data_IF_574763318015
#
_entry.id   IF_574763318015
#
_cell.length_a   1.000
_cell.length_b   1.000
_cell.length_c   1.000
_cell.angle_alpha   90.00
_cell.angle_beta   90.00
_cell.angle_gamma   90.00
#
_symmetry.space_group_name_H-M   'P 1'
#
loop_
_entity.id
_entity.type
_entity.pdbx_description
1 polymer ?
#
# COMPACT_ATOMS: atom_id res chain seq x y z
N UNK A 1 18.04 -13.84 -6.85
CA UNK A 1 17.22 -14.53 -6.22
C UNK A 1 15.69 -14.17 -7.04
N UNK A 2 15.01 -14.35 -7.55
CA UNK A 2 13.63 -14.54 -8.68
C UNK A 2 12.70 -14.10 -7.42
N UNK A 3 11.77 -12.99 -7.38
CA UNK A 3 11.16 -12.44 -6.42
C UNK A 3 9.96 -13.46 -7.25
N UNK A 4 10.00 -14.78 -5.78
CA UNK A 4 8.52 -15.71 -6.28
C UNK A 4 7.37 -14.55 -5.84
N UNK A 5 6.17 -15.45 -7.28
CA UNK A 5 4.86 -14.44 -7.29
C UNK A 5 4.12 -14.51 -5.96
N UNK A 6 3.84 -13.28 -5.41
CA UNK A 6 2.99 -13.19 -4.07
C UNK A 6 2.15 -14.26 -4.27
N UNK A 7 1.66 -14.58 -2.80
CA UNK A 7 0.52 -15.41 -2.01
C UNK A 7 -0.41 -14.61 -2.50
N UNK A 8 -1.91 -15.56 -3.27
CA UNK A 8 -3.21 -15.15 -3.71
C UNK A 8 -3.42 -14.45 -2.38
N UNK A 9 -4.71 -13.54 -2.59
CA UNK A 9 -5.37 -12.77 -1.89
C UNK A 9 -6.65 -13.97 -0.98
N UNK A 10 -6.69 -14.52 -1.66
CA UNK A 10 -7.83 -15.78 -0.85
C UNK A 10 -6.67 -16.58 0.31
N UNK A 11 -5.90 -16.81 0.13
CA UNK A 11 -5.12 -17.51 0.97
C UNK A 11 -4.48 -16.45 2.21
N UNK A 12 -3.88 -15.50 1.69
CA UNK A 12 -3.74 -14.58 2.88
C UNK A 12 -5.54 -14.52 3.82
N UNK A 13 -6.31 -14.00 3.30
CA UNK A 13 -7.54 -13.97 3.88
C UNK A 13 -7.76 -15.15 4.74
N UNK A 14 -7.53 -16.44 4.19
CA UNK A 14 -7.66 -17.50 4.96
C UNK A 14 -6.63 -17.52 6.50
N UNK A 15 -5.73 -17.20 6.20
CA UNK A 15 -4.72 -16.95 7.16
C UNK A 15 -5.29 -16.59 8.22
N UNK A 16 -5.60 -14.70 7.81
CA UNK A 16 -6.13 -14.24 9.17
C UNK A 16 -7.50 -14.31 9.82
N UNK A 17 -8.57 -15.25 9.15
CA UNK A 17 -9.37 -15.85 9.20
C UNK A 17 -9.05 -17.12 10.49
N UNK A 18 -8.28 -17.53 10.35
CA UNK A 18 -7.75 -18.39 11.14
C UNK A 18 -7.29 -17.99 12.38
N UNK A 19 -6.72 -16.90 12.19
CA UNK A 19 -5.85 -16.27 13.62
C UNK A 19 -6.43 -15.81 14.27
N UNK A 20 -7.68 -15.42 13.97
CA UNK A 20 -9.01 -14.88 14.47
C UNK A 20 -9.82 -15.83 15.13
N UNK A 21 -9.85 -17.16 14.54
CA UNK A 21 -10.20 -18.52 15.01
C UNK A 21 -9.47 -18.78 16.28
N UNK A 22 -7.99 -18.01 16.63
CA UNK A 22 -7.41 -18.27 17.86
C UNK A 22 -6.04 -19.17 17.62
N UNK A 23 -6.37 -19.89 16.36
CA UNK A 23 -5.20 -20.96 15.58
C UNK A 23 -3.73 -19.95 15.70
N UNK A 24 -3.01 -20.66 16.15
CA UNK A 24 -1.30 -20.47 15.98
C UNK A 24 -0.74 -20.24 14.66
N UNK A 25 0.54 -19.07 14.51
CA UNK A 25 0.45 -19.31 12.94
C UNK A 25 1.54 -20.58 12.90
N UNK A 26 2.37 -21.46 13.39
CA UNK A 26 2.32 -22.16 13.33
C UNK A 26 1.20 -23.50 12.55
N UNK A 27 0.72 -23.15 13.18
CA UNK A 27 -0.68 -24.40 12.58
C UNK A 27 -1.46 -23.94 12.10
N UNK A 28 -1.41 -22.72 11.87
CA UNK A 28 -1.70 -22.29 10.64
C UNK A 28 -0.86 -22.77 9.12
N UNK A 29 0.19 -22.07 9.30
CA UNK A 29 0.91 -22.35 7.98
C UNK A 29 1.32 -24.48 7.89
N UNK A 30 0.76 -24.93 8.76
CA UNK A 30 1.10 -26.73 8.29
C UNK A 30 -0.26 -26.74 8.21
N UNK A 31 -1.28 -26.22 8.06
CA UNK A 31 -2.92 -26.57 7.48
C UNK A 31 -2.79 -26.05 6.25
N UNK A 32 -2.02 -24.89 5.75
CA UNK A 32 -2.26 -24.28 4.52
C UNK A 32 -0.99 -24.84 3.53
N UNK A 33 -0.09 -26.13 3.79
CA UNK A 33 1.59 -26.17 3.36
C UNK A 33 1.84 -24.74 3.12
N UNK A 34 2.09 -23.77 4.08
CA UNK A 34 2.36 -22.70 3.64
C UNK A 34 3.96 -22.44 4.40
N UNK A 35 5.05 -21.63 4.32
CA UNK A 35 5.74 -21.57 5.24
C UNK A 35 5.90 -20.38 6.05
N UNK A 36 5.79 -21.04 7.56
CA UNK A 36 6.24 -20.48 8.55
C UNK A 36 6.45 -19.20 8.49
N UNK A 37 7.77 -18.91 8.05
CA UNK A 37 8.16 -17.59 7.83
C UNK A 37 6.87 -16.56 7.19
N UNK A 38 6.24 -16.71 5.97
CA UNK A 38 5.65 -16.39 5.40
C UNK A 38 3.84 -16.17 6.25
N UNK A 39 3.52 -17.39 6.90
CA UNK A 39 2.39 -16.92 7.52
C UNK A 39 2.34 -15.85 9.16
N UNK A 40 3.38 -16.14 9.51
CA UNK A 40 4.24 -15.01 10.52
C UNK A 40 3.76 -13.67 9.88
N UNK A 41 4.58 -13.62 8.97
CA UNK A 41 4.88 -11.79 7.81
C UNK A 41 3.24 -11.52 7.95
N UNK A 42 2.46 -12.44 7.55
CA UNK A 42 0.95 -11.81 6.79
C UNK A 42 0.71 -11.43 8.61
N UNK A 43 0.29 -12.25 9.67
CA UNK A 43 -0.40 -12.11 10.56
C UNK A 43 0.39 -10.64 11.62
N UNK A 44 1.71 -10.81 11.27
CA UNK A 44 2.13 -9.38 11.82
C UNK A 44 1.68 -7.96 11.44
N UNK A 45 1.77 -8.53 9.69
CA UNK A 45 1.37 -7.13 8.55
C UNK A 45 0.00 -6.82 9.15
N UNK A 46 -1.01 -7.58 9.24
CA UNK A 46 -2.50 -7.66 9.50
C UNK A 46 -2.79 -6.95 11.19
N UNK A 47 -1.66 -7.41 11.75
CA UNK A 47 -1.56 -6.97 13.35
C UNK A 47 -1.64 -5.74 13.78
N UNK A 48 -0.83 -5.25 12.74
CA UNK A 48 0.24 -3.24 12.26
C UNK A 48 -0.72 -2.56 12.28
N UNK A 49 -1.50 -3.15 10.40
CA UNK A 49 -1.66 -2.49 9.29
C UNK A 49 -3.36 -2.80 9.40
N UNK A 50 -3.90 -3.55 9.54
CA UNK A 50 -5.32 -4.80 9.35
C UNK A 50 -5.78 -4.34 7.57
N UNK A 51 -4.23 -4.50 7.49
CA UNK A 51 -4.74 -5.35 5.86
C UNK A 51 -3.84 -6.26 5.63
N UNK A 52 -4.46 -7.03 4.67
CA UNK A 52 -4.58 -8.57 3.88
C UNK A 52 -3.01 -8.72 3.05
N UNK A 53 -3.67 -7.49 1.82
CA UNK A 53 -3.00 -6.99 0.95
C UNK A 53 -1.83 -6.48 0.93
N UNK A 54 -0.84 -6.62 -0.09
CA UNK A 54 0.20 -5.86 -0.25
C UNK A 54 0.33 -4.68 -1.25
N UNK A 55 0.50 -3.71 -0.07
CA UNK A 55 0.61 -2.26 -0.65
C UNK A 55 1.85 -1.81 -1.61
N UNK A 56 1.65 -1.33 -2.76
CA UNK A 56 2.81 -0.87 -3.09
C UNK A 56 3.52 -0.29 -2.36
N UNK A 57 4.92 -0.43 -2.89
CA UNK A 57 5.92 0.68 -2.13
C UNK A 57 5.84 1.78 -2.17
N UNK A 58 6.08 3.02 -0.80
CA UNK A 58 5.63 4.00 -1.10
C UNK A 58 6.61 4.74 -1.96
N UNK A 59 6.34 5.73 -3.14
CA UNK A 59 6.98 6.40 -4.10
C UNK A 59 7.91 7.45 -3.34
N UNK A 60 8.63 8.48 -3.77
CA UNK A 60 8.96 9.27 -3.32
C UNK A 60 8.04 10.54 -3.20
N UNK A 61 7.96 11.12 -2.32
CA UNK A 61 7.19 12.41 -1.79
C UNK A 61 7.13 12.99 -3.09
N UNK A 62 5.79 13.38 -3.26
CA UNK A 62 5.48 14.50 -4.76
C UNK A 62 6.41 15.86 -3.91
N UNK A 63 6.80 16.74 -4.92
CA UNK A 63 7.93 17.75 -4.66
C UNK A 63 6.69 18.71 -4.41
N UNK A 64 5.75 18.52 -5.16
CA UNK A 64 4.52 20.15 -5.23
C UNK A 64 3.11 19.01 -4.40
N UNK A 65 2.75 20.41 -3.07
CA UNK A 65 1.34 19.77 -2.58
C UNK A 65 -0.07 19.57 -3.31
N UNK A 66 -0.76 18.57 -2.70
CA UNK A 66 -1.96 18.24 -3.56
C UNK A 66 -2.78 19.41 -3.62
N UNK A 67 -2.59 21.16 -2.69
CA UNK A 67 -3.15 21.92 -2.93
C UNK A 67 -2.52 22.64 -3.96
N UNK A 68 -1.27 22.56 -4.19
CA UNK A 68 -0.56 23.73 -4.88
C UNK A 68 -0.45 23.29 -6.38
N UNK A 69 -0.57 22.20 -6.55
CA UNK A 69 -1.11 21.21 -8.18
C UNK A 69 -2.68 21.93 -7.87
N UNK A 70 -3.51 21.88 -7.34
CA UNK A 70 -5.28 22.36 -7.67
C UNK A 70 -5.10 23.76 -7.57
N UNK A 71 -3.83 24.58 -7.41
CA UNK A 71 -3.83 25.85 -7.36
C UNK A 71 -3.15 26.33 -9.03
N UNK A 72 -2.31 25.48 -9.30
CA UNK A 72 -2.10 25.52 -10.45
C UNK A 72 -3.39 25.44 -11.91
N UNK A 73 -3.39 24.23 -11.70
CA UNK A 73 -4.96 23.46 -12.62
C UNK A 73 -6.23 24.95 -12.52
N UNK A 74 -6.38 25.46 -11.40
CA UNK A 74 -7.41 26.79 -11.54
C UNK A 74 -6.94 27.79 -11.97
N UNK A 75 -5.81 28.16 -11.70
CA UNK A 75 -5.16 29.00 -12.76
C UNK A 75 -4.78 28.98 -14.09
N UNK A 76 -4.32 28.06 -15.02
CA UNK A 76 -4.65 27.55 -16.32
C UNK A 76 -5.38 27.76 -16.80
N UNK A 77 -6.63 26.88 -16.00
CA UNK A 77 -7.98 26.76 -16.36
C UNK A 77 -8.78 28.33 -16.67
N UNK A 78 -8.29 29.31 -15.98
CA UNK A 78 -9.29 30.47 -15.79
C UNK A 78 -8.35 31.48 -16.47
N UNK A 79 -7.15 31.12 -16.76
CA UNK A 79 -5.88 32.11 -17.65
C UNK A 79 -5.26 31.18 -18.54
N UNK A 80 -5.42 30.59 -19.84
CA UNK A 80 -4.52 29.42 -20.27
C UNK A 80 -3.55 30.00 -20.64
N UNK A 81 -3.19 31.64 -20.55
CA UNK A 81 -1.83 31.98 -21.15
C UNK A 81 -1.14 32.56 -19.86
N UNK A 82 -1.03 32.00 -18.55
CA UNK A 82 -0.10 31.99 -17.83
C UNK A 82 1.07 31.77 -18.36
N UNK A 83 2.05 31.94 -17.55
CA UNK A 83 3.50 30.93 -17.85
C UNK A 83 3.59 30.50 -16.75
N UNK A 84 5.38 30.24 -16.75
CA UNK A 84 5.39 29.21 -15.35
C UNK A 84 6.32 30.15 -14.54
N UNK A 85 6.77 31.05 -15.05
CA UNK A 85 7.03 32.46 -13.79
C UNK A 85 5.76 32.73 -13.30
N UNK A 86 4.71 33.08 -13.97
CA UNK A 86 3.53 33.37 -12.86
C UNK A 86 3.07 32.66 -11.59
N UNK A 87 3.28 31.32 -12.39
CA UNK A 87 2.69 29.55 -11.16
C UNK A 87 4.26 29.62 -10.35
N UNK A 88 5.08 30.01 -10.49
CA UNK A 88 6.27 29.53 -9.43
C UNK A 88 6.08 30.72 -8.18
N UNK A 89 5.84 31.91 -8.32
CA UNK A 89 5.48 33.22 -7.24
C UNK A 89 4.17 33.13 -6.60
N UNK A 90 3.68 31.76 -7.12
CA UNK A 90 2.16 32.00 -6.19
C UNK A 90 2.15 30.25 -5.49
N UNK A 91 2.81 29.71 -5.98
CA UNK A 91 2.82 28.46 -5.14
C UNK A 91 3.87 28.31 -3.82
#
# INVERSE_FOLDING_TARGET
MAKTKELSKNVRDKIVNLQKAGMGYKAIAKQLGEKVKTAGAIIHKWKKHKITVSLPRPGAPCKISPRGVSMIIRMVRNQPRTKYEDLVNDL
#
